data_IF_901136224810
#
_entry.id   IF_901136224810
#
_cell.length_a   1.000
_cell.length_b   1.000
_cell.length_c   1.000
_cell.angle_alpha   90.00
_cell.angle_beta   90.00
_cell.angle_gamma   90.00
#
_symmetry.space_group_name_H-M   'P 1'
#
loop_
_entity.id
_entity.type
_entity.pdbx_description
1 polymer ?
#
# COMPACT_ATOMS: atom_id res chain seq x y z
N UNK A 1 -26.66 3.34 14.17
CA UNK A 1 -26.12 2.05 14.75
C UNK A 1 -25.18 2.55 15.67
N UNK A 2 -24.32 3.33 15.22
CA UNK A 2 -23.03 3.52 16.06
C UNK A 2 -23.39 4.34 17.63
N UNK A 3 -24.56 5.09 17.28
CA UNK A 3 -25.04 6.17 18.21
C UNK A 3 -25.82 5.19 19.27
N UNK A 4 -26.74 4.22 18.59
CA UNK A 4 -27.68 3.45 19.73
C UNK A 4 -26.18 2.01 20.44
N UNK A 5 -24.90 2.41 20.23
CA UNK A 5 -24.04 1.28 20.82
C UNK A 5 -24.76 0.00 19.98
N UNK A 6 -24.61 -0.72 19.01
CA UNK A 6 -25.22 -1.70 18.39
C UNK A 6 -24.50 -2.08 17.40
N UNK A 7 -23.95 -3.58 17.37
CA UNK A 7 -22.58 -3.73 16.23
C UNK A 7 -22.82 -3.17 14.62
N UNK A 8 -21.70 -2.74 14.27
CA UNK A 8 -22.10 -2.10 13.20
C UNK A 8 -21.76 -3.19 11.63
N UNK A 9 -21.14 -4.08 11.78
CA UNK A 9 -20.53 -4.97 11.12
C UNK A 9 -21.20 -5.33 10.13
N UNK A 10 -22.95 -6.06 10.29
CA UNK A 10 -23.73 -6.36 9.16
C UNK A 10 -24.41 -5.40 8.30
N UNK A 11 -24.39 -4.06 9.18
CA UNK A 11 -24.64 -2.77 8.51
C UNK A 11 -23.60 -2.30 7.38
N UNK A 12 -22.51 -2.88 7.92
CA UNK A 12 -21.23 -2.14 6.96
C UNK A 12 -20.83 -3.10 6.15
N UNK A 13 -21.54 -4.25 6.26
CA UNK A 13 -20.80 -5.39 5.34
C UNK A 13 -22.58 -5.01 3.99
N UNK A 14 -23.13 -5.01 4.50
CA UNK A 14 -24.76 -4.50 3.58
C UNK A 14 -24.47 -3.40 2.73
N UNK A 15 -23.72 -2.61 3.75
CA UNK A 15 -23.58 -0.83 2.53
C UNK A 15 -22.29 -1.41 1.64
N UNK A 16 -21.37 -2.27 1.78
CA UNK A 16 -20.49 -2.64 1.38
C UNK A 16 -20.80 -3.36 0.17
N UNK A 17 -21.50 -4.17 0.00
CA UNK A 17 -22.42 -5.17 -1.19
C UNK A 17 -23.23 -4.19 -1.95
N UNK A 18 -23.39 -3.05 -1.66
CA UNK A 18 -24.46 -1.92 -2.55
C UNK A 18 -22.96 -1.00 -3.19
N UNK A 19 -22.36 -0.85 -2.05
CA UNK A 19 -21.73 0.25 -3.12
C UNK A 19 -20.62 -0.62 -4.42
N UNK A 20 -20.46 -1.96 -3.93
CA UNK A 20 -19.56 -2.86 -4.93
C UNK A 20 -20.57 -3.26 -6.08
N UNK A 21 -22.16 -3.66 -6.05
CA UNK A 21 -22.75 -2.89 -6.81
C UNK A 21 -22.92 -2.00 -7.78
N UNK A 22 -22.95 -1.20 -7.28
CA UNK A 22 -22.92 0.53 -7.99
C UNK A 22 -22.01 1.24 -8.42
N UNK A 23 -20.51 0.32 -8.12
CA UNK A 23 -19.38 0.80 -9.12
C UNK A 23 -19.19 -0.44 -9.93
N UNK A 24 -19.60 -1.40 -9.61
CA UNK A 24 -18.79 -2.92 -10.99
C UNK A 24 -20.31 -3.45 -11.71
N UNK A 25 -21.55 -2.90 -10.76
CA UNK A 25 -22.62 -3.77 -11.26
C UNK A 25 -23.21 -3.48 -13.06
N UNK A 26 -22.39 -2.48 -12.99
CA UNK A 26 -22.53 -1.85 -14.67
C UNK A 26 -21.87 -3.19 -15.63
N UNK A 27 -21.43 -3.90 -15.31
CA UNK A 27 -20.06 -5.07 -15.87
C UNK A 27 -20.47 -6.12 -15.27
N UNK A 28 -21.37 -7.01 -15.22
CA UNK A 28 -21.50 -8.22 -14.43
C UNK A 28 -20.22 -9.07 -14.32
N UNK A 29 -19.57 -8.99 -15.99
CA UNK A 29 -18.28 -9.60 -15.56
C UNK A 29 -17.20 -9.57 -14.24
N UNK A 30 -17.12 -7.93 -13.80
CA UNK A 30 -16.56 -7.58 -12.49
C UNK A 30 -16.50 -8.03 -11.52
N UNK A 31 -18.19 -7.88 -11.20
CA UNK A 31 -18.62 -9.26 -9.70
C UNK A 31 -19.06 -10.46 -9.91
N UNK A 32 -18.62 -11.31 -11.40
CA UNK A 32 -18.47 -12.57 -11.03
C UNK A 32 -17.09 -12.90 -10.93
N UNK A 33 -15.98 -12.25 -11.40
CA UNK A 33 -14.43 -12.12 -11.05
C UNK A 33 -14.13 -11.72 -9.75
N UNK A 34 -14.78 -11.04 -9.25
CA UNK A 34 -14.96 -10.79 -7.58
C UNK A 34 -15.40 -11.60 -6.77
N UNK A 35 -16.51 -12.46 -7.13
CA UNK A 35 -17.08 -13.68 -6.46
C UNK A 35 -16.33 -14.78 -6.75
N UNK A 36 -15.68 -15.08 -7.70
CA UNK A 36 -14.49 -15.86 -7.91
C UNK A 36 -13.26 -15.89 -7.29
N UNK A 37 -12.77 -14.74 -7.08
CA UNK A 37 -11.45 -14.63 -6.21
C UNK A 37 -11.67 -14.54 -4.66
N UNK A 38 -12.79 -13.99 -4.36
CA UNK A 38 -13.29 -14.32 -2.63
C UNK A 38 -13.61 -15.65 -2.48
N UNK A 39 -13.83 -16.60 -3.19
CA UNK A 39 -14.21 -17.87 -2.92
C UNK A 39 -12.73 -18.74 -3.10
N UNK A 40 -11.83 -18.24 -4.18
CA UNK A 40 -10.40 -19.09 -4.46
C UNK A 40 -9.98 -18.79 -2.95
N UNK A 41 -9.68 -17.63 -3.09
CA UNK A 41 -8.98 -16.69 -1.57
C UNK A 41 -9.48 -17.25 0.04
N UNK A 42 -10.74 -17.05 0.23
CA UNK A 42 -11.43 -18.45 1.42
C UNK A 42 -10.50 -19.81 1.60
N UNK A 43 -10.91 -20.15 0.21
CA UNK A 43 -11.10 -21.74 0.28
C UNK A 43 -9.36 -22.32 0.48
N UNK A 44 -8.72 -21.50 -0.52
CA UNK A 44 -7.12 -21.78 -0.25
C UNK A 44 -6.74 -21.31 1.32
N UNK A 45 -7.02 -20.09 2.12
CA UNK A 45 -7.17 -20.21 3.26
C UNK A 45 -7.48 -20.86 4.11
N UNK A 46 -8.11 -21.93 4.12
CA UNK A 46 -9.11 -22.77 4.86
C UNK A 46 -8.07 -23.90 4.40
N UNK A 47 -7.94 -24.70 3.13
CA UNK A 47 -7.10 -25.53 3.17
C UNK A 47 -5.52 -25.23 3.77
N UNK A 48 -5.13 -23.93 3.21
CA UNK A 48 -3.51 -23.78 4.23
C UNK A 48 -3.55 -23.68 5.72
N UNK A 49 -4.61 -23.12 6.15
CA UNK A 49 -4.71 -23.61 7.51
C UNK A 49 -4.66 -25.09 8.02
N UNK A 50 -5.72 -25.69 7.64
CA UNK A 50 -5.36 -27.42 7.55
C UNK A 50 -4.27 -28.22 6.92
N UNK A 51 -3.45 -27.89 6.30
CA UNK A 51 -2.48 -28.17 5.91
C UNK A 51 -1.38 -27.89 6.90
N UNK A 52 -1.57 -26.92 7.36
CA UNK A 52 -0.29 -26.37 8.00
C UNK A 52 -0.53 -26.88 9.27
N UNK A 53 -1.87 -27.64 10.22
CA UNK A 53 -1.88 -28.08 11.20
C UNK A 53 -1.42 -29.53 11.17
N UNK A 54 -1.36 -29.94 9.84
CA UNK A 54 -1.31 -31.47 9.49
C UNK A 54 0.60 -31.60 9.43
N UNK A 55 1.18 -31.01 8.27
CA UNK A 55 2.00 -31.22 8.35
C UNK A 55 3.09 -29.95 9.02
N UNK A 56 2.93 -29.40 10.07
CA UNK A 56 3.55 -28.14 10.79
C UNK A 56 4.13 -26.99 9.97
N UNK A 57 5.24 -26.79 10.12
CA UNK A 57 5.64 -25.11 9.54
C UNK A 57 6.94 -25.64 8.66
N UNK A 58 5.56 -26.19 7.24
CA UNK A 58 6.45 -26.52 5.88
C UNK A 58 6.62 -25.44 4.99
N UNK A 59 7.91 -25.10 4.81
CA UNK A 59 8.06 -24.11 3.71
C UNK A 59 7.91 -23.98 2.09
N UNK A 60 7.90 -25.36 1.98
CA UNK A 60 7.49 -25.78 0.36
C UNK A 60 6.29 -25.48 -0.05
N UNK A 61 4.79 -26.08 1.13
CA UNK A 61 3.86 -26.11 1.21
C UNK A 61 3.39 -24.29 1.34
N UNK A 62 4.39 -23.76 2.35
CA UNK A 62 3.93 -22.30 1.94
C UNK A 62 4.48 -21.57 0.95
N UNK A 63 5.30 -21.46 0.20
CA UNK A 63 5.24 -21.31 -0.73
C UNK A 63 4.24 -21.28 -1.79
N UNK A 64 3.90 -22.45 -2.06
CA UNK A 64 2.95 -23.22 -3.03
C UNK A 64 1.44 -22.65 -2.81
N UNK A 65 0.88 -22.39 -1.53
CA UNK A 65 0.05 -21.37 -1.08
C UNK A 65 0.03 -19.73 -1.15
N UNK A 66 1.51 -19.40 -0.67
CA UNK A 66 2.02 -18.09 -1.64
C UNK A 66 1.69 -17.80 -2.81
N UNK A 67 1.97 -18.56 -3.57
CA UNK A 67 1.74 -18.60 -5.36
C UNK A 67 0.35 -18.59 -5.69
N UNK A 68 -0.36 -19.37 -5.15
CA UNK A 68 -1.53 -19.63 -5.43
C UNK A 68 -2.42 -18.22 -4.92
N UNK A 69 -2.36 -17.62 -4.20
CA UNK A 69 -3.01 -16.72 -3.46
C UNK A 69 -2.59 -15.31 -4.33
N UNK A 70 -0.89 -15.71 -4.86
CA UNK A 70 -1.15 -14.68 -6.08
C UNK A 70 -1.03 -14.42 -7.18
N UNK A 71 -1.77 -15.77 -7.89
CA UNK A 71 -1.80 -15.99 -9.34
C UNK A 71 -2.65 -14.93 -9.52
N UNK A 72 -3.89 -14.77 -9.07
CA UNK A 72 -5.05 -13.80 -10.01
C UNK A 72 -4.40 -12.57 -9.98
N UNK A 73 -3.72 -12.24 -9.02
CA UNK A 73 -3.07 -10.64 -9.74
C UNK A 73 -2.00 -10.91 -10.82
N UNK A 74 -0.91 -11.96 -10.84
CA UNK A 74 -0.28 -12.40 -11.66
C UNK A 74 -0.95 -12.57 -12.82
N UNK A 75 -1.93 -13.75 -12.85
CA UNK A 75 -2.70 -13.63 -14.28
C UNK A 75 -3.30 -12.14 -14.66
N UNK A 76 -4.30 -11.29 -14.08
CA UNK A 76 -4.49 -10.20 -14.25
C UNK A 76 -3.18 -9.22 -14.77
N UNK A 77 -2.04 -9.06 -14.35
CA UNK A 77 -0.75 -8.29 -15.28
C UNK A 77 -0.14 -8.87 -15.87
N UNK A 78 0.19 -10.09 -16.40
CA UNK A 78 0.43 -10.71 -17.44
C UNK A 78 -1.05 -10.36 -18.49
N UNK A 79 -2.03 -10.59 -18.49
CA UNK A 79 -3.24 -10.36 -19.47
C UNK A 79 -2.89 -8.39 -19.95
N UNK A 80 -2.53 -7.73 -19.15
CA UNK A 80 -2.38 -6.41 -19.20
C UNK A 80 -1.19 -6.17 -19.92
N UNK A 81 0.34 -6.82 -19.64
CA UNK A 81 1.21 -6.99 -20.21
C UNK A 81 1.32 -6.87 -21.79
N UNK A 82 0.37 -7.96 -21.95
CA UNK A 82 0.23 -9.03 -23.24
C UNK A 82 -0.73 -8.41 -24.28
N UNK A 83 -1.17 -7.18 -23.80
CA UNK A 83 -1.95 -6.21 -24.57
C UNK A 83 -3.94 -6.92 -24.48
N UNK A 84 -4.07 -7.35 -23.19
CA UNK A 84 -5.56 -7.67 -22.73
C UNK A 84 -6.01 -8.37 -23.56
N UNK A 85 -5.56 -9.46 -24.26
CA UNK A 85 -6.09 -10.57 -25.50
C UNK A 85 -6.77 -11.40 -24.58
N UNK A 86 -6.25 -11.96 -23.24
CA UNK A 86 -7.00 -13.01 -22.87
C UNK A 86 -8.30 -12.57 -21.46
N UNK A 87 -8.83 -11.15 -21.75
CA UNK A 87 -9.69 -10.50 -20.62
C UNK A 87 -9.95 -11.30 -19.54
N UNK A 88 -8.61 -11.70 -19.04
CA UNK A 88 -8.63 -12.75 -17.64
C UNK A 88 -8.71 -11.89 -16.05
N UNK A 89 -9.66 -11.89 -15.46
CA UNK A 89 -9.78 -11.62 -14.16
C UNK A 89 -9.46 -10.02 -13.57
N UNK A 90 -10.24 -9.32 -14.50
CA UNK A 90 -9.88 -8.25 -13.87
C UNK A 90 -11.10 -7.55 -13.69
N UNK A 91 -10.34 -6.74 -12.19
CA UNK A 91 -11.46 -6.17 -10.96
C UNK A 91 -11.12 -5.13 -10.49
N UNK A 92 -11.73 -4.01 -10.34
CA UNK A 92 -11.24 -2.89 -9.71
C UNK A 92 -10.59 -3.26 -7.93
N UNK A 93 -9.66 -3.36 -7.65
CA UNK A 93 -9.21 -3.75 -6.29
C UNK A 93 -8.18 -4.95 -5.95
N UNK A 94 -8.27 -5.73 -6.83
CA UNK A 94 -7.45 -6.76 -6.91
C UNK A 94 -6.14 -6.76 -6.38
N UNK A 95 -5.42 -6.00 -6.84
CA UNK A 95 -4.08 -5.65 -6.48
C UNK A 95 -4.29 -5.60 -5.14
N UNK A 96 -4.88 -4.87 -4.25
CA UNK A 96 -5.14 -4.53 -2.84
C UNK A 96 -5.79 -5.90 -2.26
N UNK A 97 -6.53 -6.27 -2.36
CA UNK A 97 -7.16 -7.76 -2.18
C UNK A 97 -6.13 -8.55 -2.02
N UNK A 98 -5.31 -8.44 -3.18
CA UNK A 98 -4.08 -10.03 -2.85
C UNK A 98 -3.02 -9.22 -1.95
N UNK A 99 -2.75 -8.42 -1.64
CA UNK A 99 -2.32 -8.22 -0.56
C UNK A 99 -2.96 -8.51 0.88
N UNK A 100 -3.79 -8.19 1.04
CA UNK A 100 -4.83 -8.77 2.43
C UNK A 100 -5.27 -10.28 2.35
N UNK A 101 -4.64 -10.68 1.69
CA UNK A 101 -5.26 -12.56 1.02
C UNK A 101 -3.91 -13.01 1.58
N UNK A 102 -2.63 -12.60 0.62
CA UNK A 102 -1.24 -13.05 0.80
C UNK A 102 -0.80 -12.97 2.43
N UNK A 103 -0.66 -11.84 2.98
CA UNK A 103 -1.09 -11.71 4.18
C UNK A 103 -1.87 -12.64 5.29
N UNK A 104 -2.96 -13.21 5.16
CA UNK A 104 -3.34 -14.00 5.88
C UNK A 104 -2.35 -15.67 6.02
N UNK A 105 -2.06 -15.76 4.51
CA UNK A 105 -0.90 -16.90 4.13
C UNK A 105 -0.30 -16.71 4.92
N UNK A 106 0.71 -16.11 4.76
CA UNK A 106 1.69 -15.60 5.60
C UNK A 106 1.33 -15.54 6.93
N UNK A 107 0.85 -14.89 7.57
CA UNK A 107 0.04 -15.25 9.07
C UNK A 107 -0.13 -16.88 9.29
N UNK A 108 -0.96 -17.37 8.69
CA UNK A 108 -1.11 -18.84 8.98
C UNK A 108 0.54 -19.09 9.02
N UNK A 109 1.01 -19.39 8.08
CA UNK A 109 2.45 -20.10 8.17
C UNK A 109 3.57 -19.45 9.52
N UNK A 110 3.15 -18.27 9.99
CA UNK A 110 3.84 -18.30 11.24
C UNK A 110 2.85 -18.41 12.45
N UNK A 111 1.76 -18.73 12.49
CA UNK A 111 0.87 -19.47 13.15
C UNK A 111 0.36 -18.22 14.45
N UNK A 112 -0.06 -16.64 13.48
CA UNK A 112 -0.17 -16.26 13.97
C UNK A 112 -1.81 -16.10 14.22
N UNK A 113 -2.27 -16.73 12.97
CA UNK A 113 -4.06 -17.28 12.69
C UNK A 113 -4.09 -19.04 12.98
N UNK A 114 -4.91 -18.85 14.19
CA UNK A 114 -5.27 -20.17 13.94
C UNK A 114 -6.30 -20.80 13.56
N UNK A 115 -7.32 -20.04 13.29
CA UNK A 115 -8.97 -20.21 12.65
C UNK A 115 -9.18 -18.79 11.40
N UNK A 116 -9.68 -19.46 10.29
CA UNK A 116 -10.43 -18.80 9.56
C UNK A 116 -11.60 -18.47 9.37
N UNK A 117 -12.01 -17.51 9.75
CA UNK A 117 -13.53 -17.24 10.04
C UNK A 117 -14.24 -16.23 8.40
N UNK A 118 -15.11 -17.42 7.57
CA UNK A 118 -15.14 -16.79 6.37
C UNK A 118 -16.08 -15.33 6.45
N UNK A 119 -17.08 -14.95 7.52
CA UNK A 119 -17.37 -13.62 7.69
C UNK A 119 -16.78 -12.37 8.04
N UNK A 120 -15.36 -12.29 8.39
CA UNK A 120 -14.42 -11.55 8.62
C UNK A 120 -14.02 -11.20 7.76
N UNK A 121 -13.19 -12.69 6.96
CA UNK A 121 -12.63 -12.54 6.28
C UNK A 121 -13.19 -12.15 5.05
N UNK A 122 -14.19 -12.22 3.89
CA UNK A 122 -14.91 -12.14 2.89
C UNK A 122 -15.20 -10.42 3.30
N UNK A 123 -15.58 -9.94 5.10
CA UNK A 123 -15.79 -7.96 4.94
C UNK A 123 -14.61 -7.66 4.80
N UNK A 124 -13.83 -8.05 5.50
CA UNK A 124 -12.17 -7.25 5.66
C UNK A 124 -12.05 -6.74 3.85
N UNK A 125 -12.36 -8.24 2.72
CA UNK A 125 -12.21 -7.95 1.45
C UNK A 125 -12.80 -6.96 0.74
N UNK A 126 -13.76 -7.21 0.84
CA UNK A 126 -15.06 -6.22 0.33
C UNK A 126 -15.31 -5.02 0.97
N UNK A 127 -14.51 -4.70 1.69
CA UNK A 127 -15.13 -3.12 2.92
C UNK A 127 -14.44 -1.85 2.29
N UNK A 128 -15.64 -1.74 1.62
CA UNK A 128 -15.45 -0.92 0.08
C UNK A 128 -15.05 0.82 0.55
N UNK A 129 -14.98 1.05 1.50
CA UNK A 129 -14.11 2.09 1.96
C UNK A 129 -12.36 2.45 1.61
N UNK A 130 -11.97 0.68 1.60
CA UNK A 130 -10.48 0.80 1.41
C UNK A 130 -10.38 -0.21 0.04
N UNK A 131 -11.46 -0.44 -0.63
CA UNK A 131 -11.47 -1.95 -1.52
C UNK A 131 -10.63 -1.18 -3.01
N UNK A 132 -9.85 -0.56 -3.35
CA UNK A 132 -9.16 -0.13 -4.40
C UNK A 132 -8.17 0.66 -3.99
N UNK A 133 -7.68 1.72 -3.33
CA UNK A 133 -6.32 2.35 -3.17
C UNK A 133 -6.39 2.85 -1.27
N UNK A 134 -7.66 2.45 -1.04
CA UNK A 134 -7.33 2.72 0.46
C UNK A 134 -6.20 1.89 1.12
N UNK A 135 -5.98 2.42 2.68
CA UNK A 135 -4.89 1.51 3.31
C UNK A 135 -5.23 0.08 3.27
N UNK A 136 -3.67 -0.59 3.56
CA UNK A 136 -3.77 -1.60 3.98
C UNK A 136 -4.10 -2.28 5.12
N UNK A 137 -5.05 -3.34 5.44
CA UNK A 137 -5.67 -2.99 7.09
C UNK A 137 -4.57 -4.61 7.16
N UNK A 138 -4.68 -4.74 8.78
CA UNK A 138 -3.96 -5.62 9.07
C UNK A 138 -5.79 -6.45 9.48
N UNK A 139 -5.17 -8.09 9.29
CA UNK A 139 -6.90 -8.79 9.50
C UNK A 139 -7.18 -9.17 10.68
N UNK A 140 -5.86 -9.27 11.45
CA UNK A 140 -6.27 -9.23 13.30
C UNK A 140 -6.75 -7.93 13.51
N UNK A 141 -6.63 -7.11 12.79
CA UNK A 141 -6.89 -5.61 13.81
C UNK A 141 -8.48 -5.00 13.10
N UNK A 142 -8.89 -5.39 11.89
CA UNK A 142 -9.25 -5.40 11.27
C UNK A 142 -11.09 -6.12 11.70
N UNK A 143 -10.37 -7.54 12.38
CA UNK A 143 -11.31 -8.06 12.95
C UNK A 143 -11.58 -7.89 14.31
N UNK A 144 -10.71 -7.34 15.29
CA UNK A 144 -11.26 -6.72 16.62
C UNK A 144 -11.93 -5.56 16.57
N UNK A 145 -11.74 -4.56 15.59
CA UNK A 145 -12.45 -3.63 15.45
C UNK A 145 -14.29 -3.79 14.76
N UNK A 146 -14.14 -4.81 14.07
CA UNK A 146 -15.73 -4.92 13.43
C UNK A 146 -16.55 -5.94 14.32
N UNK A 147 -15.60 -6.56 15.47
CA UNK A 147 -16.66 -7.14 16.63
C UNK A 147 -16.57 -5.89 17.58
N UNK A 148 -15.97 -5.26 17.78
CA UNK A 148 -16.03 -3.93 18.73
C UNK A 148 -17.66 -3.68 18.87
N UNK A 149 -18.07 -3.61 20.16
CA UNK A 149 -19.67 -2.76 20.32
C UNK A 149 -18.39 -1.30 20.92
N UNK A 150 -18.59 -0.28 19.97
CA UNK A 150 -18.05 0.87 20.53
C UNK A 150 -19.33 1.98 21.01
N UNK A 151 -18.44 2.36 22.30
CA UNK A 151 -19.56 3.36 23.74
C UNK A 151 -20.45 4.52 22.72
N UNK A 152 -21.21 5.17 22.74
CA UNK A 152 -21.77 6.45 22.34
C UNK A 152 -20.43 7.46 22.02
N UNK A 153 -20.04 8.05 23.17
CA UNK A 153 -18.96 9.12 23.14
C UNK A 153 -17.86 8.53 21.76
N UNK A 154 -17.27 7.21 22.07
CA UNK A 154 -16.34 7.43 21.46
C UNK A 154 -16.32 7.42 19.78
N UNK A 155 -18.10 6.36 19.79
CA UNK A 155 -18.50 6.74 18.38
C UNK A 155 -18.48 7.75 17.90
N UNK A 156 -19.34 8.86 18.81
CA UNK A 156 -19.51 10.14 18.01
C UNK A 156 -18.05 10.85 18.00
N UNK A 157 -17.13 10.77 18.75
CA UNK A 157 -15.92 11.62 18.48
C UNK A 157 -15.26 10.87 17.16
N UNK A 158 -15.45 9.47 16.73
CA UNK A 158 -14.63 8.87 15.69
C UNK A 158 -15.60 9.22 14.70
N UNK A 159 -16.91 9.20 14.62
CA UNK A 159 -17.58 9.81 13.43
C UNK A 159 -17.16 11.62 12.84
N UNK A 160 -17.18 12.09 14.11
CA UNK A 160 -16.97 13.60 13.88
C UNK A 160 -15.39 13.54 12.90
N UNK A 161 -14.28 12.57 13.99
CA UNK A 161 -13.05 12.95 13.36
C UNK A 161 -13.15 12.40 11.65
N UNK A 162 -14.48 11.07 11.24
CA UNK A 162 -14.15 10.57 10.11
C UNK A 162 -14.50 11.51 9.18
N UNK A 163 -15.86 12.62 9.59
CA UNK A 163 -16.79 13.56 8.60
C UNK A 163 -15.33 14.65 8.23
N UNK A 164 -14.85 15.25 9.35
CA UNK A 164 -13.59 15.94 9.30
C UNK A 164 -12.35 15.73 8.01
N UNK A 165 -12.18 14.05 8.23
CA UNK A 165 -11.01 13.36 7.46
C UNK A 165 -11.71 13.59 5.77
N UNK A 166 -13.23 13.03 5.85
CA UNK A 166 -13.68 13.22 5.00
C UNK A 166 -13.51 14.87 3.88
N UNK A 167 -14.47 15.97 4.34
CA UNK A 167 -14.52 17.11 4.22
C UNK A 167 -12.92 17.56 3.81
N UNK A 168 -11.93 17.26 4.55
CA UNK A 168 -10.30 17.71 4.31
C UNK A 168 -9.86 16.92 2.96
N UNK A 169 -9.92 15.49 2.88
CA UNK A 169 -9.88 14.33 1.90
C UNK A 169 -10.56 14.97 0.02
N UNK A 170 -11.83 15.66 0.54
CA UNK A 170 -12.67 16.31 -0.91
C UNK A 170 -12.07 17.93 -1.09
N UNK A 171 -10.99 18.40 -0.31
CA UNK A 171 -10.18 19.09 -0.26
C UNK A 171 -8.64 19.29 -0.92
N UNK A 172 -8.51 18.29 -0.47
CA UNK A 172 -7.18 18.14 -0.85
C UNK A 172 -7.53 17.34 -2.84
N UNK A 173 -8.15 16.28 -3.10
CA UNK A 173 -8.35 15.85 -4.26
C UNK A 173 -8.55 16.65 -5.01
N UNK A 174 -10.23 17.36 -5.21
CA UNK A 174 -11.11 18.30 -5.92
C UNK A 174 -10.35 19.56 -6.22
N UNK A 175 -9.96 20.43 -4.93
CA UNK A 175 -8.92 21.64 -5.01
C UNK A 175 -7.82 21.39 -5.37
N UNK A 176 -7.09 21.14 -4.04
CA UNK A 176 -5.43 21.44 -4.39
C UNK A 176 -4.89 20.54 -5.33
N UNK A 177 -5.35 19.14 -5.26
CA UNK A 177 -5.11 18.42 -6.64
C UNK A 177 -5.09 18.77 -8.09
N UNK A 178 -6.77 19.14 -8.32
CA UNK A 178 -6.78 19.76 -9.10
C UNK A 178 -6.09 20.78 -10.00
N UNK A 179 -6.00 21.64 -8.61
CA UNK A 179 -5.33 22.83 -8.93
C UNK A 179 -3.71 22.66 -9.59
N UNK A 180 -3.18 21.59 -8.75
CA UNK A 180 -1.36 21.42 -9.61
C UNK A 180 -1.69 20.56 -10.96
N UNK A 181 -2.30 20.35 -11.11
CA UNK A 181 -3.19 19.34 -12.27
C UNK A 181 -2.79 20.13 -13.55
N UNK A 182 -3.74 21.49 -13.33
CA UNK A 182 -3.93 22.50 -14.32
C UNK A 182 -2.61 23.37 -14.13
N UNK A 183 -1.45 23.31 -13.83
CA UNK A 183 -0.20 24.04 -13.48
C UNK A 183 0.68 23.35 -14.58
N UNK A 184 0.54 22.19 -14.18
CA UNK A 184 0.99 20.94 -15.00
C UNK A 184 0.57 20.64 -16.49
N UNK A 185 -0.05 20.83 -17.17
CA UNK A 185 -1.25 20.85 -18.30
C UNK A 185 -0.99 22.44 -18.49
N UNK A 186 -0.48 23.59 -18.22
CA UNK A 186 -0.40 24.57 -18.62
C UNK A 186 1.35 25.36 -18.49
N UNK A 187 2.20 24.04 -17.70
CA UNK A 187 3.41 24.89 -17.49
C UNK A 187 4.60 23.80 -17.90
N UNK A 188 3.90 22.87 -17.29
CA UNK A 188 4.72 21.31 -17.75
C UNK A 188 5.06 20.61 -18.99
N UNK A 189 4.64 21.57 -20.22
CA UNK A 189 4.71 20.85 -21.55
C UNK A 189 6.35 21.07 -22.10
N UNK A 190 7.10 21.74 -21.80
CA UNK A 190 8.09 21.94 -22.28
C UNK A 190 8.98 20.72 -21.75
N UNK A 191 10.16 20.28 -23.12
CA UNK A 191 11.14 19.42 -22.92
C UNK A 191 12.61 19.72 -22.84
N UNK A 192 12.94 20.42 -22.57
CA UNK A 192 13.69 21.57 -21.79
C UNK A 192 13.79 21.01 -20.19
N UNK A 193 15.01 21.62 -19.28
CA UNK A 193 15.04 21.36 -18.37
C UNK A 193 13.98 22.36 -17.54
N UNK A 194 13.66 23.86 -17.67
CA UNK A 194 12.83 24.27 -17.15
C UNK A 194 11.26 23.72 -17.39
N UNK A 195 10.91 23.07 -18.03
CA UNK A 195 9.74 22.48 -18.55
C UNK A 195 9.71 21.11 -17.60
N UNK A 196 10.94 20.30 -17.72
CA UNK A 196 10.96 19.00 -16.62
C UNK A 196 10.52 19.72 -15.38
N UNK A 197 11.86 20.85 -14.74
CA UNK A 197 11.67 20.59 -13.47
C UNK A 197 10.58 21.10 -13.02
N UNK A 198 9.34 22.20 -13.91
CA UNK A 198 7.87 22.57 -13.39
C UNK A 198 7.21 21.12 -13.44
N UNK A 199 6.96 20.19 -14.42
CA UNK A 199 6.19 19.30 -14.31
C UNK A 199 6.54 18.20 -13.22
N UNK A 200 8.36 17.96 -13.10
CA UNK A 200 8.36 16.90 -11.60
C UNK A 200 7.53 17.45 -10.59
N UNK A 201 7.82 18.98 -9.90
CA UNK A 201 7.11 19.28 -8.81
C UNK A 201 5.96 19.63 -8.99
N UNK A 202 5.10 20.08 -10.44
CA UNK A 202 3.13 20.27 -10.46
C UNK A 202 2.86 19.12 -9.94
N UNK A 203 3.53 17.78 -10.91
CA UNK A 203 3.26 16.16 -11.03
C UNK A 203 2.76 15.64 -9.70
N UNK A 204 4.09 16.06 -8.63
CA UNK A 204 4.65 15.27 -7.58
C UNK A 204 3.67 15.84 -6.62
N UNK A 205 3.18 17.20 -6.28
CA UNK A 205 2.46 17.63 -5.30
C UNK A 205 1.06 17.05 -5.85
N UNK A 206 0.98 17.27 -7.34
CA UNK A 206 -0.48 16.58 -7.82
C UNK A 206 -0.81 15.28 -7.05
N UNK A 207 0.10 14.23 -7.87
CA UNK A 207 -0.03 12.72 -7.13
C UNK A 207 -0.32 12.46 -5.75
N UNK A 208 0.71 13.58 -4.47
CA UNK A 208 0.60 13.82 -3.36
C UNK A 208 -0.90 13.99 -2.91
N UNK A 209 -1.19 15.20 -3.35
CA UNK A 209 -2.79 15.76 -2.95
C UNK A 209 -3.93 14.74 -3.44
N UNK A 210 -3.79 14.19 -4.75
CA UNK A 210 -4.75 13.24 -5.37
C UNK A 210 -5.26 12.35 -4.37
N UNK A 211 -3.84 11.36 -4.01
CA UNK A 211 -3.44 10.19 -3.03
C UNK A 211 -3.76 10.39 -1.91
N UNK A 212 -3.40 11.19 -1.37
CA UNK A 212 -3.57 11.87 0.19
C UNK A 212 -5.00 11.82 1.08
N UNK A 213 -5.58 12.96 -0.36
CA UNK A 213 -7.42 13.24 0.00
C UNK A 213 -8.02 11.77 -0.20
N UNK A 214 -7.51 11.24 -1.60
CA UNK A 214 -8.66 9.81 -1.74
C UNK A 214 -8.29 9.00 -0.18
N UNK A 215 -7.27 8.87 0.36
CA UNK A 215 -7.04 8.01 1.47
C UNK A 215 -7.51 8.99 3.16
N UNK A 216 -7.41 10.05 2.83
CA UNK A 216 -8.18 10.50 4.04
C UNK A 216 -10.01 10.46 3.89
N UNK A 217 -10.25 10.54 2.65
CA UNK A 217 -11.99 10.10 2.20
C UNK A 217 -11.91 8.31 2.80
N UNK A 218 -11.29 7.80 2.29
CA UNK A 218 -11.50 6.74 2.71
C UNK A 218 -11.41 5.73 4.17
N UNK A 219 -10.09 6.61 4.97
CA UNK A 219 -9.91 6.99 6.30
C UNK A 219 -11.43 7.34 7.23
N UNK A 220 -12.56 8.32 6.59
CA UNK A 220 -13.25 9.15 7.05
C UNK A 220 -14.21 8.19 7.32
N UNK A 221 -14.71 7.32 6.03
CA UNK A 221 -15.30 6.52 6.17
C UNK A 221 -15.17 5.59 6.29
N UNK A 222 -14.37 5.02 6.82
CA UNK A 222 -14.37 3.98 7.66
C UNK A 222 -14.43 3.81 8.70
N UNK A 223 -14.17 5.21 9.72
CA UNK A 223 -14.96 5.51 11.23
C UNK A 223 -16.62 5.32 10.96
N UNK A 224 -17.23 5.74 10.31
CA UNK A 224 -18.34 5.69 9.73
C UNK A 224 -19.21 4.40 10.27
N UNK A 225 -18.24 3.40 10.22
CA UNK A 225 -18.49 2.37 9.98
C UNK A 225 -17.72 1.49 11.57
N UNK A 226 -17.57 2.86 12.33
CA UNK A 226 -16.19 1.60 13.66
C UNK A 226 -15.03 1.03 13.08
N UNK A 227 -14.66 1.44 11.72
CA UNK A 227 -13.57 0.36 11.55
C UNK A 227 -11.95 1.77 11.83
N UNK A 228 -11.33 1.39 12.74
CA UNK A 228 -10.35 2.49 13.06
C UNK A 228 -9.35 2.07 12.44
N UNK A 229 -9.49 2.46 10.73
CA UNK A 229 -8.14 1.80 9.48
C UNK A 229 -7.14 2.88 9.87
N UNK A 230 -5.94 2.40 9.84
CA UNK A 230 -4.28 3.31 9.78
C UNK A 230 -4.62 4.26 8.58
N UNK A 231 -3.87 5.48 8.81
CA UNK A 231 -3.78 6.51 7.79
C UNK A 231 -2.84 6.22 6.92
N UNK A 232 -2.48 6.82 6.26
CA UNK A 232 -1.13 6.69 5.09
C UNK A 232 -0.46 7.72 5.05
N UNK A 233 -0.53 8.43 5.38
CA UNK A 233 0.00 10.11 5.31
C UNK A 233 0.71 10.35 6.63
N UNK A 234 1.77 10.76 6.88
CA UNK A 234 1.93 11.79 7.79
C UNK A 234 3.34 12.64 7.80
N UNK A 235 3.10 13.72 6.66
CA UNK A 235 3.42 14.47 6.42
C UNK A 235 4.79 14.56 5.41
N UNK A 236 4.48 13.46 4.79
CA UNK A 236 5.84 13.26 3.57
C UNK A 236 7.12 14.02 3.49
N UNK A 237 6.55 15.11 3.10
CA UNK A 237 7.61 16.41 2.66
C UNK A 237 8.11 16.75 3.42
N UNK A 238 8.35 16.49 4.68
CA UNK A 238 9.55 16.99 6.10
C UNK A 238 10.02 15.90 6.47
N UNK A 239 10.33 14.87 5.69
CA UNK A 239 11.31 13.49 6.16
C UNK A 239 12.92 14.48 5.74
N UNK A 240 13.44 14.24 6.94
CA UNK A 240 15.24 13.70 6.78
C UNK A 240 15.98 12.77 6.05
N UNK A 241 15.51 11.82 5.83
CA UNK A 241 16.11 11.08 4.86
C UNK A 241 15.19 9.90 4.50
N UNK A 242 15.65 9.03 3.54
CA UNK A 242 14.48 7.82 2.63
C UNK A 242 13.90 7.08 3.08
N UNK A 243 14.00 6.51 5.26
CA UNK A 243 13.69 5.76 5.49
C UNK A 243 12.43 6.66 6.15
N UNK A 244 12.90 7.44 7.18
CA UNK A 244 11.72 8.83 7.41
C UNK A 244 10.53 8.66 6.38
N UNK A 245 10.84 9.28 5.06
CA UNK A 245 10.07 9.05 4.18
C UNK A 245 9.17 8.24 4.05
N UNK A 246 9.55 6.59 3.84
CA UNK A 246 8.89 5.71 3.58
C UNK A 246 7.78 5.22 4.94
N UNK A 247 8.64 5.76 5.59
CA UNK A 247 7.32 5.81 7.36
C UNK A 247 6.34 6.56 7.48
N UNK A 248 6.22 8.05 6.18
CA UNK A 248 5.32 8.49 6.48
C UNK A 248 4.73 8.76 4.99
N UNK A 249 5.14 8.28 4.14
CA UNK A 249 4.97 8.04 2.39
C UNK A 249 3.43 7.01 2.53
N UNK A 250 2.62 6.75 2.11
CA UNK A 250 1.79 5.38 1.79
C UNK A 250 2.27 3.94 3.07
N UNK A 251 1.96 4.44 4.36
CA UNK A 251 2.39 4.28 5.45
C UNK A 251 2.04 2.14 5.63
N UNK A 252 0.81 2.31 4.51
CA UNK A 252 0.19 0.87 4.84
C UNK A 252 0.82 -0.05 4.39
N UNK A 253 1.02 0.20 2.94
CA UNK A 253 1.90 -0.06 1.91
C UNK A 253 3.32 -0.41 2.17
N UNK A 254 4.21 0.29 2.58
CA UNK A 254 5.43 0.46 3.38
C UNK A 254 5.53 -0.01 4.55
N UNK A 255 4.68 -0.24 5.35
CA UNK A 255 4.86 -1.15 6.69
C UNK A 255 4.41 -2.89 5.82
N UNK A 256 3.69 -3.09 5.00
CA UNK A 256 3.00 -4.35 4.03
C UNK A 256 4.56 -5.31 3.22
N UNK A 257 5.18 -4.20 2.71
CA UNK A 257 6.36 -4.49 2.34
C UNK A 257 7.57 -4.67 3.32
N UNK A 258 7.79 -3.91 4.17
CA UNK A 258 8.49 -4.35 5.54
C UNK A 258 8.59 -5.33 6.44
N UNK A 259 7.50 -5.72 6.73
CA UNK A 259 7.11 -6.70 7.49
C UNK A 259 6.91 -7.97 6.81
N UNK A 260 6.57 -8.06 5.65
CA UNK A 260 6.15 -9.56 4.52
C UNK A 260 7.44 -9.73 3.96
N UNK A 261 7.81 -8.66 3.15
CA UNK A 261 9.41 -9.02 1.84
C UNK A 261 10.76 -8.33 2.75
N UNK A 262 11.00 -7.52 3.27
CA UNK A 262 11.91 -6.76 3.77
C UNK A 262 12.28 -7.69 5.01
N UNK A 263 11.54 -8.04 5.96
CA UNK A 263 12.15 -8.46 6.92
C UNK A 263 12.28 -10.10 6.79
N UNK A 264 11.43 -10.78 6.18
CA UNK A 264 11.69 -12.11 5.02
C UNK A 264 13.08 -12.56 4.74
N UNK A 265 13.22 -11.49 3.73
CA UNK A 265 14.24 -12.08 2.89
C UNK A 265 15.44 -11.37 3.95
N UNK A 266 15.48 -10.48 4.77
CA UNK A 266 16.72 -10.27 5.56
C UNK A 266 16.91 -12.10 6.58
N UNK A 267 16.15 -12.01 7.15
CA UNK A 267 16.11 -12.73 7.70
C UNK A 267 16.15 -14.40 7.22
N UNK A 268 16.26 -14.53 6.20
CA UNK A 268 16.35 -15.90 5.36
C UNK A 268 17.84 -15.74 4.42
N UNK A 269 18.48 -14.25 4.47
CA UNK A 269 19.91 -14.12 3.94
C UNK A 269 21.03 -14.43 5.58
N UNK A 270 20.31 -13.53 6.45
CA UNK A 270 20.82 -14.16 8.21
C UNK A 270 21.13 -15.58 7.91
N UNK A 271 20.40 -16.20 8.04
CA UNK A 271 19.96 -17.83 7.89
C UNK A 271 20.59 -18.29 7.28
N UNK A 272 21.06 -17.97 6.08
CA UNK A 272 22.15 -19.03 5.06
C UNK A 272 23.39 -18.71 5.52
N UNK A 273 24.22 -18.03 6.48
CA UNK A 273 25.22 -17.45 6.72
C UNK A 273 25.97 -17.09 5.38
N UNK A 274 25.54 -17.31 3.96
CA UNK A 274 26.63 -17.27 2.99
C UNK A 274 26.94 -15.46 3.08
N UNK A 275 26.05 -14.79 3.66
CA UNK A 275 26.69 -13.29 3.72
C UNK A 275 26.66 -13.09 5.18
N UNK A 276 28.39 -11.85 5.23
CA UNK A 276 28.34 -12.12 6.67
C UNK A 276 28.44 -10.59 6.98
N UNK A 277 27.75 -9.53 6.17
CA UNK A 277 27.75 -8.69 6.35
C UNK A 277 26.29 -8.51 6.55
N UNK A 278 25.66 -7.63 7.66
CA UNK A 278 24.50 -7.29 8.12
C UNK A 278 24.28 -6.17 6.97
N UNK A 279 25.34 -5.13 6.65
CA UNK A 279 24.95 -4.01 5.48
C UNK A 279 24.20 -4.51 4.04
N UNK A 280 25.95 -5.52 3.61
CA UNK A 280 25.04 -5.85 2.57
C UNK A 280 23.86 -6.71 2.23
N UNK A 281 23.28 -7.67 3.39
CA UNK A 281 22.08 -8.23 3.65
C UNK A 281 20.80 -6.90 3.49
N UNK A 282 21.23 -6.14 4.35
CA UNK A 282 19.91 -4.86 4.51
C UNK A 282 19.95 -4.26 2.60
N UNK A 283 21.29 -3.74 2.40
CA UNK A 283 21.42 -3.39 0.26
C UNK A 283 20.64 -4.11 -0.04
N UNK A 284 20.86 -5.37 -0.20
CA UNK A 284 20.03 -7.10 -1.06
C UNK A 284 18.57 -6.60 -0.90
N UNK A 285 18.47 -6.45 0.60
CA UNK A 285 16.81 -6.87 1.09
C UNK A 285 16.06 -5.47 0.08
N UNK A 286 16.47 -4.21 0.15
CA UNK A 286 16.28 -2.90 0.11
C UNK A 286 16.10 -2.97 -1.43
N UNK A 287 16.60 -3.62 -2.34
CA UNK A 287 16.53 -3.97 -3.72
C UNK A 287 15.57 -4.71 -4.04
N UNK A 288 15.63 -6.09 -3.34
CA UNK A 288 14.33 -6.91 -3.13
C UNK A 288 13.19 -6.00 -3.08
N UNK A 289 12.78 -5.79 -2.17
CA UNK A 289 11.38 -4.86 -1.35
C UNK A 289 11.21 -3.61 -2.39
N UNK A 290 11.80 -2.73 -2.90
CA UNK A 290 11.79 -1.62 -4.19
C UNK A 290 11.21 -2.25 -5.20
N UNK A 291 12.18 -3.16 -5.54
CA UNK A 291 11.86 -4.14 -7.03
C UNK A 291 10.59 -4.57 -6.78
N UNK A 292 10.30 -5.48 -6.50
CA UNK A 292 9.16 -5.87 -6.10
C UNK A 292 7.33 -5.05 -5.82
N UNK A 293 8.20 -3.78 -5.41
CA UNK A 293 7.19 -2.66 -5.38
C UNK A 293 6.91 -2.05 -6.75
N UNK A 294 7.84 -1.65 -7.31
CA UNK A 294 7.89 -1.28 -8.42
C UNK A 294 7.18 -2.14 -9.63
N UNK A 295 7.78 -3.41 -9.62
CA UNK A 295 6.82 -4.33 -10.19
C UNK A 295 5.40 -4.30 -10.14
N UNK A 296 5.46 -4.60 -8.89
CA UNK A 296 3.70 -3.86 -8.66
C UNK A 296 2.56 -2.66 -8.86
N UNK A 297 3.41 -1.71 -8.97
CA UNK A 297 3.02 -1.01 -9.54
C UNK A 297 2.64 -0.93 -10.88
N UNK A 298 3.51 -1.33 -11.68
CA UNK A 298 2.59 -1.77 -13.42
C UNK A 298 4.05 -2.87 -14.07
N UNK A 299 3.63 -3.13 -14.95
CA UNK A 299 4.53 -4.04 -15.78
C UNK A 299 6.14 -2.55 -16.71
N UNK A 300 5.36 -1.68 -17.19
CA UNK A 300 6.06 -0.58 -17.52
C UNK A 300 7.51 -0.57 -17.06
N UNK A 301 8.51 0.27 -17.72
CA UNK A 301 9.78 -0.03 -17.23
C UNK A 301 10.31 1.24 -16.14
N UNK A 302 9.58 2.01 -16.54
CA UNK A 302 9.53 3.22 -15.85
C UNK A 302 8.70 2.96 -14.17
N UNK A 303 8.21 2.49 -13.76
CA UNK A 303 7.81 1.59 -12.17
C UNK A 303 9.07 0.84 -11.75
N UNK A 304 9.30 -0.19 -12.86
CA UNK A 304 10.75 -0.78 -12.60
C UNK A 304 11.94 0.01 -12.16
N UNK A 305 12.68 1.20 -12.91
CA UNK A 305 13.29 2.11 -12.56
C UNK A 305 12.92 2.95 -11.23
N UNK A 306 11.53 3.22 -10.91
CA UNK A 306 11.32 3.70 -9.96
C UNK A 306 11.55 3.14 -9.00
N UNK A 307 11.07 1.71 -8.89
CA UNK A 307 11.73 0.70 -7.02
C UNK A 307 12.93 0.49 -7.46
N UNK A 308 13.64 0.31 -8.24
CA UNK A 308 15.03 0.42 -8.44
C UNK A 308 16.37 1.41 -7.47
N UNK A 309 15.29 2.78 -8.28
CA UNK A 309 15.46 4.10 -7.85
C UNK A 309 16.08 4.05 -5.90
N UNK A 310 14.51 4.07 -5.89
CA UNK A 310 14.11 3.62 -3.97
C UNK A 310 15.04 3.31 -3.51
N UNK A 311 15.13 1.90 -4.37
CA UNK A 311 16.37 0.83 -3.54
C UNK A 311 17.46 1.15 -3.36
N UNK A 312 18.08 1.89 -4.52
CA UNK A 312 19.20 2.62 -4.47
C UNK A 312 19.07 3.29 -3.16
N UNK A 313 18.26 4.09 -3.18
CA UNK A 313 18.48 5.93 -2.25
C UNK A 313 18.21 5.52 -0.96
N UNK A 314 17.46 4.20 -0.35
CA UNK A 314 17.35 3.34 0.75
C UNK A 314 18.26 2.89 1.04
N UNK A 315 19.24 2.50 -0.01
CA UNK A 315 20.91 1.36 0.56
C UNK A 315 21.86 2.39 0.37
N UNK A 316 21.69 3.74 0.49
CA UNK A 316 22.64 4.76 0.37
C UNK A 316 22.67 4.86 1.39
N UNK A 317 21.22 5.86 1.82
CA UNK A 317 20.88 6.40 3.00
C UNK A 317 21.33 5.64 4.23
N UNK A 318 21.32 4.10 4.41
CA UNK A 318 21.78 2.80 5.36
C UNK A 318 23.05 2.56 5.46
N UNK A 319 23.83 2.86 4.24
CA UNK A 319 25.56 2.56 4.18
C UNK A 319 25.85 3.99 5.09
N UNK A 320 25.64 5.64 4.58
CA UNK A 320 26.13 6.45 5.10
C UNK A 320 25.24 6.59 6.54
N UNK A 321 24.63 6.41 6.88
CA UNK A 321 24.04 6.30 8.16
C UNK A 321 24.97 5.57 9.42
N UNK A 322 25.11 4.75 8.89
CA UNK A 322 26.35 3.73 9.70
C UNK A 322 27.54 4.32 9.46
N UNK A 323 27.97 4.29 8.38
CA UNK A 323 29.60 4.53 8.17
C UNK A 323 29.90 6.24 8.34
N UNK A 324 29.26 6.79 8.08
CA UNK A 324 29.24 8.23 8.09
C UNK A 324 29.66 8.94 9.28
N UNK A 325 30.96 9.03 9.65
CA UNK A 325 31.26 10.41 11.12
C UNK A 325 30.66 11.33 10.83
N UNK A 326 30.39 12.33 9.77
CA UNK A 326 29.58 13.19 9.79
C UNK A 326 28.90 13.37 10.55
N UNK A 327 27.97 12.44 9.26
CA UNK A 327 26.13 12.12 9.92
C UNK A 327 25.93 11.95 11.49
N UNK A 328 26.88 11.10 11.98
CA UNK A 328 26.57 10.76 13.69
C UNK A 328 27.48 12.11 14.04
N UNK A 329 27.77 12.83 14.13
CA UNK A 329 28.08 13.54 14.72
C UNK A 329 26.94 14.92 14.59
N UNK A 330 26.49 15.13 13.32
CA UNK A 330 25.70 16.42 13.41
C UNK A 330 24.02 16.11 13.25
N UNK A 331 23.59 14.90 12.93
CA UNK A 331 21.90 14.24 12.51
C UNK A 331 21.20 14.83 13.61
N UNK A 332 21.37 15.06 14.99
CA UNK A 332 20.56 16.22 15.86
C UNK A 332 20.29 17.33 15.62
N UNK A 333 21.85 18.25 15.00
CA UNK A 333 21.37 19.38 14.57
C UNK A 333 20.66 20.12 13.36
N UNK A 334 19.95 21.31 13.95
CA UNK A 334 18.80 21.25 13.10
C UNK A 334 18.84 22.06 11.33
N UNK A 335 20.44 22.73 11.34
CA UNK A 335 20.78 23.36 9.97
C UNK A 335 21.23 21.49 9.63
N UNK A 336 21.54 20.67 9.88
CA UNK A 336 21.62 19.22 9.29
C UNK A 336 20.24 18.53 8.74
N UNK A 337 19.40 18.69 9.71
CA UNK A 337 17.71 18.12 9.85
C UNK A 337 17.74 18.74 8.55
N UNK A 338 17.56 20.08 8.28
CA UNK A 338 17.13 21.05 7.38
C UNK A 338 17.49 20.78 5.65
N UNK A 339 18.90 20.76 5.94
CA UNK A 339 19.88 20.17 4.67
C UNK A 339 19.17 19.10 4.34
N UNK A 340 19.61 17.85 5.20
CA UNK A 340 18.68 16.60 4.77
C UNK A 340 17.74 16.28 4.36
N UNK A 341 16.67 17.09 5.02
CA UNK A 341 15.35 17.48 4.31
C UNK A 341 15.24 17.95 2.80
N UNK A 342 16.05 19.15 2.56
CA UNK A 342 15.92 19.48 1.18
C UNK A 342 16.45 18.54 0.30
N UNK A 343 17.32 17.62 0.82
CA UNK A 343 17.89 16.68 -0.20
C UNK A 343 16.85 15.72 -0.72
N UNK A 344 16.74 15.32 0.57
CA UNK A 344 14.97 14.05 0.89
C UNK A 344 14.19 14.59 -0.17
N UNK A 345 13.47 15.31 -0.33
CA UNK A 345 12.75 15.93 -0.99
C UNK A 345 12.72 16.09 -2.08
N UNK A 346 14.06 16.83 -2.42
CA UNK A 346 14.51 16.73 -4.22
C UNK A 346 14.54 15.33 -4.92
N UNK A 347 14.78 14.56 -4.29
CA UNK A 347 15.23 13.17 -4.46
C UNK A 347 13.47 12.21 -4.79
N UNK A 348 12.84 12.44 -3.14
CA UNK A 348 11.83 12.02 -3.44
C UNK A 348 10.71 12.83 -4.94
N UNK A 349 10.82 13.95 -5.55
CA UNK A 349 9.85 14.70 -6.14
C UNK A 349 10.84 14.24 -7.78
N UNK A 350 12.04 14.06 -7.80
CA UNK A 350 12.54 13.16 -9.00
C UNK A 350 12.23 11.54 -8.99
N UNK A 351 12.16 10.58 -7.99
CA UNK A 351 11.62 9.59 -7.83
C UNK A 351 10.03 9.47 -8.67
N UNK A 352 9.12 10.68 -8.27
CA UNK A 352 7.98 10.85 -8.92
C UNK A 352 8.20 11.52 -10.34
N UNK A 353 8.78 12.16 -10.84
CA UNK A 353 9.08 12.33 -12.25
C UNK A 353 9.40 10.80 -13.28
N UNK A 354 10.23 10.11 -12.27
CA UNK A 354 10.36 8.52 -12.57
C UNK A 354 9.39 7.53 -13.08
N UNK A 355 8.47 7.85 -11.83
CA UNK A 355 6.91 7.01 -11.58
C UNK A 355 6.03 7.64 -12.65
N UNK A 356 5.87 8.63 -12.91
CA UNK A 356 4.68 9.72 -14.00
C UNK A 356 5.45 8.73 -15.69
N UNK A 357 6.32 8.43 -16.25
CA UNK A 357 6.76 7.68 -17.46
C UNK A 357 7.16 9.06 -18.24
N UNK A 358 7.44 10.45 -17.94
CA UNK A 358 7.66 11.70 -18.28
C UNK A 358 9.00 11.26 -18.78
N UNK A 359 9.33 11.35 -17.88
CA UNK A 359 11.16 10.76 -17.76
C UNK A 359 11.51 9.99 -19.44
N UNK A 360 10.47 9.05 -20.02
CA UNK A 360 10.82 8.48 -21.03
C UNK A 360 10.78 9.19 -22.31
N UNK A 361 10.19 10.60 -22.18
CA UNK A 361 10.37 11.47 -23.40
C UNK A 361 11.60 12.80 -23.47
N UNK A 362 12.28 11.87 -23.16
CA UNK A 362 14.08 12.84 -22.76
C UNK A 362 14.81 11.82 -22.87
N UNK A 363 14.53 10.49 -22.87
CA UNK A 363 15.89 9.33 -23.24
C UNK A 363 15.53 8.72 -24.54
#
# INVERSE_FOLDING_TARGET
>A
MGYFEKPLRIYGFAVSLVFLWLVMGGTHRALVYLAVFLLWEIVEAKIYLKVRKKYGRNRKLYYLFLILSLLPLILNKYDHATGGVLHWFGFLGISYMTFKSAQVIIQIFDGQIKEVESFPYVYMMIFFPVITSGPIDRSMRFRDDMYRVIPRQEYMDMAGQGLFKIVLGVVYKVVIAAGFYQLEIRLGHGLDLKGALIYMYTYGFYLFFDFAGYSLMAVGASYLFGIKTPDNFNKPFISVDMKDFWDRWHITLSHWFRDFVFSRVTMNLIRSRKIKSHLTIAVIAFFINMGLMGIWHGTEPYYIAYGLYHGMLLSVTEVYQKKSKFHKKHKKEKWYRFVSGVITFNLVMFGFFIFSGRIMKFI
#
